data_IF_032027549810
#
_entry.id   IF_032027549810
#
_cell.length_a   1.000
_cell.length_b   1.000
_cell.length_c   1.000
_cell.angle_alpha   90.00
_cell.angle_beta   90.00
_cell.angle_gamma   90.00
#
_symmetry.space_group_name_H-M   'P 1'
#
loop_
_entity.id
_entity.type
_entity.pdbx_description
1 polymer ?
#
# COMPACT_ATOMS: atom_id res chain seq x y z
N UNK A 1 15.93 0.26 -14.66
CA UNK A 1 15.79 -1.01 -13.62
C UNK A 1 15.31 -0.28 -12.51
N UNK A 2 14.08 -0.50 -11.93
CA UNK A 2 13.16 -0.11 -10.44
C UNK A 2 14.52 -0.41 -9.18
N UNK A 3 14.02 0.39 -8.78
CA UNK A 3 15.86 0.97 -7.32
C UNK A 3 15.35 -0.77 -6.51
N UNK A 4 15.94 -1.68 -6.23
CA UNK A 4 15.69 -3.01 -5.58
C UNK A 4 15.18 -2.25 -4.04
N UNK A 5 15.71 -1.28 -3.62
CA UNK A 5 15.66 -0.66 -2.15
C UNK A 5 14.24 0.30 -1.99
N UNK A 6 13.64 0.61 -3.25
CA UNK A 6 12.76 1.04 -3.19
C UNK A 6 11.30 -0.16 -3.41
N UNK A 7 11.81 -0.79 -3.75
CA UNK A 7 10.75 -2.40 -4.12
C UNK A 7 10.58 -3.01 -3.01
N UNK A 8 11.25 -3.28 -2.55
CA UNK A 8 11.77 -4.10 -0.97
C UNK A 8 10.97 -3.05 0.36
N UNK A 9 11.22 -1.37 0.24
CA UNK A 9 10.48 -0.83 0.91
C UNK A 9 8.57 -1.21 0.67
N UNK A 10 8.69 -0.78 -0.51
CA UNK A 10 6.94 -0.90 -1.32
C UNK A 10 6.47 -2.72 -0.97
N UNK A 11 6.97 -3.57 -0.88
CA UNK A 11 6.96 -4.70 -0.24
C UNK A 11 6.46 -4.62 1.13
N UNK A 12 7.65 -4.68 1.97
CA UNK A 12 7.42 -4.13 3.28
C UNK A 12 6.19 -3.28 4.20
N UNK A 13 5.83 -2.43 3.08
CA UNK A 13 4.82 -1.16 3.17
C UNK A 13 3.07 -1.89 3.73
N UNK A 14 3.65 -2.94 1.95
CA UNK A 14 2.61 -3.36 1.65
C UNK A 14 1.77 -4.66 2.55
N UNK A 15 2.75 -5.24 3.31
CA UNK A 15 2.98 -6.21 4.05
C UNK A 15 2.27 -6.16 5.81
N UNK A 16 2.79 -4.87 5.77
CA UNK A 16 1.83 -4.05 7.06
C UNK A 16 0.25 -3.43 6.69
N UNK A 17 0.21 -3.25 5.32
CA UNK A 17 -1.65 -3.09 5.08
C UNK A 17 -1.78 -4.39 4.78
N UNK A 18 -1.63 -5.32 4.12
CA UNK A 18 -1.74 -6.52 3.90
C UNK A 18 -3.62 -7.19 4.51
N UNK A 19 -4.22 -6.07 4.92
CA UNK A 19 -5.19 -6.56 4.58
C UNK A 19 -6.23 -6.03 4.09
N UNK A 20 -6.13 -4.08 3.53
CA UNK A 20 -6.05 -3.46 3.36
C UNK A 20 -5.79 -4.00 1.75
N UNK A 21 -4.99 -4.62 1.05
CA UNK A 21 -3.98 -4.99 -0.06
C UNK A 21 -4.85 -6.38 -0.71
N UNK A 22 -5.32 -7.35 0.61
CA UNK A 22 -6.83 -7.97 0.25
C UNK A 22 -7.60 -7.68 0.05
N UNK A 23 -8.31 -6.86 0.21
CA UNK A 23 -9.63 -6.04 0.05
C UNK A 23 -9.48 -5.48 -1.48
N UNK A 24 -8.63 -4.62 -1.52
CA UNK A 24 -8.14 -3.88 -3.05
C UNK A 24 -8.22 -5.49 -3.99
N UNK A 25 -7.72 -6.58 -3.75
CA UNK A 25 -7.15 -7.50 -4.39
C UNK A 25 -8.14 -8.26 -5.24
N UNK A 26 -9.14 -8.46 -3.56
CA UNK A 26 -11.00 -9.14 -4.12
C UNK A 26 -11.46 -8.04 -5.16
N UNK A 27 -11.56 -7.21 -4.70
CA UNK A 27 -12.14 -6.21 -5.39
C UNK A 27 -12.13 -6.01 -7.15
N UNK A 28 -10.70 -6.22 -6.99
CA UNK A 28 -10.06 -6.11 -8.34
C UNK A 28 -9.74 -7.89 -8.89
N UNK A 29 -10.27 -8.62 -8.47
CA UNK A 29 -10.39 -10.12 -8.78
C UNK A 29 -11.85 -10.81 -9.21
N UNK A 30 -12.83 -9.71 -8.39
CA UNK A 30 -14.56 -10.27 -8.54
C UNK A 30 -14.68 -9.46 -9.45
N UNK A 31 -13.89 -8.44 -10.54
CA UNK A 31 -14.06 -8.19 -11.18
C UNK A 31 -13.23 -8.38 -12.74
N UNK A 32 -13.36 -9.34 -12.74
CA UNK A 32 -12.20 -10.21 -14.09
C UNK A 32 -12.07 -9.34 -15.35
N UNK A 33 -11.51 -8.84 -14.94
CA UNK A 33 -10.94 -7.99 -16.33
C UNK A 33 -11.80 -6.84 -16.67
N UNK A 34 -13.25 -6.80 -16.00
CA UNK A 34 -13.87 -5.42 -16.38
C UNK A 34 -13.59 -4.41 -15.56
N UNK A 35 -12.49 -4.17 -14.93
CA UNK A 35 -12.59 -2.89 -13.93
C UNK A 35 -12.59 -1.67 -14.95
N UNK A 36 -13.76 -1.43 -14.74
CA UNK A 36 -14.16 0.43 -14.92
C UNK A 36 -13.12 1.02 -14.22
N UNK A 37 -13.25 2.41 -14.74
CA UNK A 37 -12.14 3.24 -13.80
C UNK A 37 -12.60 3.51 -12.84
N UNK A 38 -12.26 3.61 -11.48
CA UNK A 38 -12.52 3.92 -10.10
C UNK A 38 -13.34 2.99 -9.31
N UNK A 39 -13.92 1.75 -10.49
CA UNK A 39 -14.41 0.32 -9.70
C UNK A 39 -14.01 0.23 -8.39
N UNK A 40 -12.66 -0.19 -7.99
CA UNK A 40 -12.44 -0.36 -6.70
C UNK A 40 -11.79 1.00 -6.07
N UNK A 41 -12.09 2.02 -6.03
CA UNK A 41 -11.61 3.34 -5.50
C UNK A 41 -11.48 3.62 -4.08
N UNK A 42 -12.35 2.63 -3.62
CA UNK A 42 -12.83 2.91 -1.76
C UNK A 42 -11.90 2.31 -1.57
N UNK A 43 -11.24 0.82 -2.10
CA UNK A 43 -10.46 -0.25 -1.69
C UNK A 43 -9.07 0.17 -1.78
N UNK A 44 -8.84 0.79 -2.94
CA UNK A 44 -7.50 1.70 -3.27
C UNK A 44 -6.95 2.68 -2.03
N UNK A 45 -8.24 3.84 -2.29
CA UNK A 45 -7.87 4.27 -1.23
C UNK A 45 -7.80 4.30 0.25
N UNK A 46 -8.24 3.21 0.49
CA UNK A 46 -8.12 2.40 1.77
C UNK A 46 -6.55 2.03 2.00
N UNK A 47 -6.43 1.40 0.82
CA UNK A 47 -5.07 0.98 0.97
C UNK A 47 -3.96 1.88 0.57
N UNK A 48 -4.06 3.21 0.29
CA UNK A 48 -3.02 4.08 -0.14
C UNK A 48 -2.55 4.90 1.18
N UNK A 49 -4.14 5.02 1.63
CA UNK A 49 -3.70 5.66 3.19
C UNK A 49 -3.38 4.62 4.61
N UNK A 50 -3.40 3.64 4.26
CA UNK A 50 -2.38 2.66 4.97
C UNK A 50 -1.15 2.75 4.69
N UNK A 51 -0.48 2.57 3.45
CA UNK A 51 0.85 2.83 3.08
C UNK A 51 1.68 4.19 3.57
N UNK A 52 0.39 5.47 3.44
CA UNK A 52 1.02 6.58 4.03
C UNK A 52 1.49 6.88 5.07
N UNK A 53 0.51 6.28 5.97
CA UNK A 53 0.66 5.92 7.50
C UNK A 53 1.75 5.33 7.56
N UNK A 54 2.39 4.23 6.81
CA UNK A 54 3.24 3.42 7.05
C UNK A 54 4.46 4.05 6.91
N UNK A 55 4.94 4.72 5.83
CA UNK A 55 5.88 5.78 5.61
C UNK A 55 5.77 6.75 6.69
N UNK A 56 5.09 7.62 6.76
CA UNK A 56 4.94 8.29 8.02
C UNK A 56 5.63 7.73 9.69
N UNK A 57 5.31 6.85 9.60
CA UNK A 57 5.67 5.66 10.88
C UNK A 57 7.18 5.89 11.19
N UNK A 58 7.90 5.20 9.92
CA UNK A 58 9.17 4.68 9.78
C UNK A 58 9.64 6.50 9.43
N UNK A 59 9.57 7.13 8.85
CA UNK A 59 10.17 8.60 9.04
C UNK A 59 9.97 9.00 10.70
N UNK A 60 9.01 9.12 11.19
CA UNK A 60 8.89 9.23 12.75
C UNK A 60 10.24 8.55 13.37
N UNK A 61 9.57 7.32 13.08
CA UNK A 61 10.79 6.53 13.88
C UNK A 61 12.30 6.86 13.07
N UNK A 62 12.70 7.44 12.36
CA UNK A 62 13.92 7.76 11.90
C UNK A 62 14.40 8.71 12.76
N UNK A 63 13.49 9.80 12.64
CA UNK A 63 13.86 11.16 13.09
C UNK A 63 13.80 10.57 14.53
N UNK A 64 13.25 10.21 15.79
CA UNK A 64 13.32 9.61 17.08
C UNK A 64 14.61 8.87 17.26
N UNK A 65 15.15 8.34 16.70
CA UNK A 65 16.31 7.18 16.18
C UNK A 65 17.67 7.97 16.72
N UNK A 66 17.52 9.07 15.88
CA UNK A 66 19.02 9.83 15.49
C UNK A 66 18.80 11.11 16.74
N UNK A 67 18.03 11.23 17.52
CA UNK A 67 17.78 12.08 18.98
C UNK A 67 18.52 11.13 19.88
#
# INVERSE_FOLDING_TARGET
>A
MLNERKLNKYATYLSKCSREAIDYGKCVGEKAGKVTHLACQREFELLLKCIEKQVQYVRLKKNFSNS
#
